data_IF_517459716897
#
_entry.id   IF_517459716897
#
_cell.length_a   1.000
_cell.length_b   1.000
_cell.length_c   1.000
_cell.angle_alpha   90.00
_cell.angle_beta   90.00
_cell.angle_gamma   90.00
#
_symmetry.space_group_name_H-M   'P 1'
#
loop_
_entity.id
_entity.type
_entity.pdbx_description
1 polymer ?
#
# COMPACT_ATOMS: atom_id res chain seq x y z
N UNK A 1 16.17 3.32 -6.39
CA UNK A 1 17.22 2.07 -7.05
C UNK A 1 16.83 1.68 -8.22
N UNK A 2 17.63 1.26 -9.38
CA UNK A 2 16.96 0.23 -10.59
C UNK A 2 16.39 -1.21 -10.07
N UNK A 3 15.30 -1.21 -10.53
CA UNK A 3 14.95 -2.81 -10.47
C UNK A 3 16.09 -3.68 -11.53
N UNK A 4 15.96 -4.78 -10.90
CA UNK A 4 16.88 -5.20 -11.77
C UNK A 4 16.24 -6.15 -13.11
N UNK A 5 16.82 -6.63 -13.68
CA UNK A 5 16.23 -7.54 -14.69
C UNK A 5 15.20 -8.53 -13.73
N UNK A 6 14.35 -9.14 -14.53
CA UNK A 6 13.28 -10.16 -14.27
C UNK A 6 13.58 -11.24 -14.07
N UNK A 7 15.26 -12.17 -14.34
CA UNK A 7 15.77 -13.19 -14.41
C UNK A 7 16.24 -13.04 -13.39
N UNK A 8 16.80 -11.76 -13.08
CA UNK A 8 17.97 -11.99 -11.49
C UNK A 8 16.81 -11.84 -10.49
N UNK A 9 15.58 -11.00 -10.47
CA UNK A 9 14.73 -10.67 -9.67
C UNK A 9 14.00 -13.16 -9.15
N UNK A 10 14.01 -13.37 -10.88
CA UNK A 10 12.85 -14.88 -10.21
C UNK A 10 14.02 -15.54 -10.26
N UNK A 11 15.55 -15.55 -10.81
CA UNK A 11 16.42 -16.86 -10.54
C UNK A 11 17.52 -16.69 -9.51
N UNK A 12 17.27 -15.36 -9.08
CA UNK A 12 18.92 -15.05 -8.18
C UNK A 12 17.87 -14.83 -7.07
N UNK A 13 17.08 -13.50 -6.74
CA UNK A 13 17.03 -13.12 -5.37
C UNK A 13 15.40 -14.18 -4.60
N UNK A 14 14.51 -14.93 -5.77
CA UNK A 14 13.48 -15.63 -5.08
C UNK A 14 14.29 -16.41 -4.28
N UNK A 15 15.18 -17.64 -5.28
CA UNK A 15 15.86 -18.75 -4.73
C UNK A 15 16.73 -18.47 -3.30
N UNK A 16 17.20 -17.08 -3.15
CA UNK A 16 18.07 -16.25 -2.67
C UNK A 16 17.25 -16.40 -1.24
N UNK A 17 16.25 -15.96 -1.30
CA UNK A 17 15.22 -15.51 0.24
C UNK A 17 15.28 -17.13 0.89
N UNK A 18 14.90 -18.04 0.06
CA UNK A 18 14.36 -19.23 0.82
C UNK A 18 15.64 -19.72 1.54
N UNK A 19 17.18 -19.57 0.49
CA UNK A 19 17.91 -20.08 1.73
C UNK A 19 18.90 -19.35 2.24
N UNK A 20 18.12 -18.08 2.79
CA UNK A 20 18.42 -17.19 3.65
C UNK A 20 17.41 -17.69 4.33
N UNK A 21 16.29 -18.17 4.70
CA UNK A 21 14.82 -18.19 5.61
C UNK A 21 15.69 -19.18 6.38
N UNK A 22 16.07 -20.56 5.10
CA UNK A 22 16.98 -21.93 5.93
C UNK A 22 17.61 -21.91 7.44
N UNK A 23 18.48 -20.56 6.72
CA UNK A 23 19.48 -20.02 7.86
C UNK A 23 19.23 -19.64 8.34
N UNK A 24 17.99 -19.09 8.45
CA UNK A 24 17.67 -18.20 9.36
C UNK A 24 16.82 -18.84 10.37
N UNK A 25 16.20 -19.51 9.91
CA UNK A 25 15.75 -20.89 10.86
C UNK A 25 16.68 -21.83 11.69
N UNK A 26 18.12 -22.11 11.16
CA UNK A 26 19.15 -22.26 11.90
C UNK A 26 19.46 -22.02 13.13
N UNK A 27 19.87 -20.79 12.80
CA UNK A 27 20.66 -19.66 13.36
C UNK A 27 19.71 -19.19 14.56
N UNK A 28 18.23 -19.60 14.56
CA UNK A 28 16.92 -18.88 15.24
C UNK A 28 17.23 -18.89 16.43
N UNK A 29 17.42 -20.48 16.75
CA UNK A 29 17.49 -20.56 18.35
C UNK A 29 18.55 -19.59 19.21
N UNK A 30 19.87 -19.90 18.69
CA UNK A 30 20.96 -19.53 19.10
C UNK A 30 21.07 -17.76 19.26
N UNK A 31 20.65 -17.42 18.21
CA UNK A 31 19.94 -15.65 18.47
C UNK A 31 19.00 -15.23 19.23
N UNK A 32 18.20 -16.11 19.48
CA UNK A 32 16.73 -16.01 20.21
C UNK A 32 17.53 -16.13 21.53
N UNK A 33 18.36 -17.31 22.14
CA UNK A 33 18.77 -17.40 23.32
C UNK A 33 19.55 -16.01 23.50
N UNK A 34 20.95 -15.28 22.72
CA UNK A 34 21.08 -14.34 23.00
C UNK A 34 20.49 -13.45 23.07
N UNK A 35 19.39 -13.04 22.19
CA UNK A 35 18.94 -11.89 22.11
C UNK A 35 17.66 -11.59 23.54
N UNK A 36 17.18 -12.80 24.04
CA UNK A 36 16.67 -12.87 25.58
C UNK A 36 17.59 -12.68 26.23
N UNK A 37 18.83 -13.16 27.10
CA UNK A 37 19.45 -13.29 27.49
C UNK A 37 20.09 -11.91 27.78
N UNK A 38 20.32 -11.01 26.62
CA UNK A 38 21.09 -9.66 26.49
C UNK A 38 19.00 -8.81 26.89
N UNK A 39 18.50 -8.82 26.31
CA UNK A 39 17.17 -8.33 26.73
C UNK A 39 16.91 -8.35 27.78
N UNK A 40 17.06 -9.77 29.10
CA UNK A 40 16.80 -9.05 30.22
C UNK A 40 17.71 -8.48 31.02
N UNK A 41 19.08 -8.14 30.20
CA UNK A 41 20.03 -7.06 31.46
C UNK A 41 19.28 -5.23 30.44
N UNK A 42 18.97 -5.64 29.17
CA UNK A 42 19.40 -3.73 28.89
C UNK A 42 17.87 -3.34 28.42
N UNK A 43 16.86 -3.76 28.15
CA UNK A 43 15.43 -3.99 27.56
C UNK A 43 14.37 -4.17 28.19
N UNK A 44 13.53 -3.29 28.65
CA UNK A 44 12.19 -3.30 29.07
C UNK A 44 11.18 -4.33 28.19
N UNK A 45 10.48 -5.55 28.32
CA UNK A 45 9.54 -6.45 27.86
C UNK A 45 10.17 -7.34 26.91
N UNK A 46 11.53 -7.46 26.59
CA UNK A 46 11.82 -8.12 25.40
C UNK A 46 11.62 -8.03 24.32
N UNK A 47 12.06 -6.70 23.70
CA UNK A 47 11.90 -6.04 22.40
C UNK A 47 12.20 -6.87 21.10
N UNK A 48 13.79 -6.55 21.59
CA UNK A 48 14.60 -7.35 20.44
C UNK A 48 14.26 -9.15 19.85
N UNK A 49 14.04 -9.45 21.22
CA UNK A 49 13.46 -11.30 20.89
C UNK A 49 12.13 -11.21 19.64
N UNK A 50 11.06 -10.50 20.25
CA UNK A 50 9.79 -9.92 19.80
C UNK A 50 9.85 -9.47 18.12
N UNK A 51 10.85 -8.59 17.69
CA UNK A 51 10.71 -7.93 16.37
C UNK A 51 12.33 -9.05 15.89
N UNK A 52 13.27 -10.05 16.56
CA UNK A 52 13.57 -10.97 15.91
C UNK A 52 12.74 -11.91 15.00
N UNK A 53 11.57 -12.47 15.99
CA UNK A 53 10.94 -13.37 15.74
C UNK A 53 10.16 -12.70 14.76
N UNK A 54 9.51 -11.66 14.79
CA UNK A 54 8.73 -11.23 13.55
C UNK A 54 9.56 -11.19 12.14
N UNK A 55 10.77 -10.67 12.62
CA UNK A 55 11.70 -10.60 10.95
C UNK A 55 11.89 -12.17 10.53
N UNK A 56 12.09 -12.93 11.50
CA UNK A 56 11.80 -14.15 10.90
C UNK A 56 11.12 -14.95 10.26
N UNK A 57 9.53 -14.66 11.10
CA UNK A 57 8.30 -14.74 10.56
C UNK A 57 8.39 -14.45 9.02
N UNK A 58 8.03 -13.00 8.69
CA UNK A 58 8.36 -12.13 7.31
C UNK A 58 9.41 -13.18 6.51
N UNK A 59 10.41 -13.43 6.88
CA UNK A 59 11.48 -14.17 6.36
C UNK A 59 10.88 -15.04 5.56
N UNK A 60 10.13 -16.24 6.48
CA UNK A 60 9.67 -17.71 6.53
C UNK A 60 8.38 -17.74 5.16
N UNK A 61 7.66 -16.71 5.98
CA UNK A 61 6.10 -16.44 5.42
C UNK A 61 6.64 -15.75 3.62
N UNK A 62 7.77 -14.97 3.81
CA UNK A 62 7.58 -14.61 2.27
C UNK A 62 8.46 -15.98 1.26
N UNK A 63 9.60 -16.87 1.99
CA UNK A 63 9.45 -17.90 1.70
C UNK A 63 8.83 -18.76 1.00
N UNK A 64 8.04 -19.36 1.99
CA UNK A 64 6.52 -20.11 2.14
C UNK A 64 5.86 -19.58 0.78
N UNK A 65 5.28 -18.01 0.70
CA UNK A 65 4.69 -17.30 -0.83
C UNK A 65 5.75 -17.87 -1.97
N UNK A 66 6.83 -17.29 -1.87
CA UNK A 66 7.74 -18.07 -2.82
C UNK A 66 7.70 -19.38 -3.80
N UNK A 67 7.54 -20.36 -2.47
CA UNK A 67 6.96 -22.04 -3.03
C UNK A 67 5.69 -22.04 -3.53
N UNK A 68 4.95 -21.49 -2.80
CA UNK A 68 3.39 -22.00 -3.03
C UNK A 68 3.12 -20.81 -4.52
N UNK A 69 3.71 -19.86 -4.69
CA UNK A 69 3.40 -18.91 -5.90
C UNK A 69 4.52 -20.08 -7.19
N UNK A 70 5.43 -21.02 -6.43
CA UNK A 70 5.99 -21.98 -8.12
C UNK A 70 4.97 -22.58 -7.85
N UNK A 71 4.44 -23.39 -6.75
CA UNK A 71 3.32 -24.94 -7.05
C UNK A 71 2.42 -23.98 -8.34
N UNK A 72 1.48 -22.91 -8.17
CA UNK A 72 0.31 -22.09 -8.71
C UNK A 72 1.03 -21.76 -9.75
N UNK A 73 2.13 -21.52 -9.92
CA UNK A 73 2.68 -21.53 -11.92
C UNK A 73 2.44 -23.04 -12.37
N UNK A 74 3.07 -23.84 -11.40
CA UNK A 74 3.10 -25.10 -12.34
C UNK A 74 1.59 -26.02 -12.57
N UNK A 75 0.72 -25.60 -11.32
CA UNK A 75 -0.56 -26.32 -11.33
C UNK A 75 -1.68 -25.48 -13.06
N UNK A 76 -0.66 -24.42 -13.14
CA UNK A 76 -1.20 -23.22 -14.35
C UNK A 76 -0.82 -24.01 -15.77
N UNK A 77 0.07 -25.02 -15.91
CA UNK A 77 0.56 -25.60 -17.12
C UNK A 77 1.49 -24.67 -17.26
N UNK A 78 2.56 -24.34 -15.98
CA UNK A 78 3.55 -23.85 -16.59
C UNK A 78 3.33 -22.32 -16.92
N UNK A 79 2.77 -21.73 -16.43
CA UNK A 79 2.10 -20.06 -16.63
C UNK A 79 1.38 -20.27 -17.17
N UNK A 80 0.65 -21.26 -18.44
CA UNK A 80 -0.33 -21.24 -19.33
C UNK A 80 -1.26 -20.71 -19.10
N UNK A 81 -2.04 -21.03 -18.00
CA UNK A 81 -3.49 -20.36 -17.61
C UNK A 81 -3.36 -19.56 -16.49
N UNK A 82 -1.97 -19.05 -16.07
CA UNK A 82 -1.96 -18.29 -14.79
C UNK A 82 -2.71 -17.15 -14.58
N UNK A 83 -3.44 -16.31 -15.99
CA UNK A 83 -4.05 -15.10 -15.74
C UNK A 83 -5.51 -15.72 -15.75
N UNK A 84 -6.12 -16.49 -16.10
CA UNK A 84 -7.43 -17.34 -16.46
C UNK A 84 -8.04 -16.83 -14.73
N UNK A 85 -9.64 -16.17 -14.78
CA UNK A 85 -10.14 -16.20 -13.73
C UNK A 85 -10.08 -17.21 -12.56
N UNK A 86 -10.16 -18.69 -12.84
CA UNK A 86 -10.07 -19.27 -11.96
C UNK A 86 -8.46 -19.35 -11.36
N UNK A 87 -7.38 -18.98 -11.63
CA UNK A 87 -5.95 -18.65 -10.92
C UNK A 87 -6.06 -17.41 -10.78
N UNK A 88 -6.18 -16.18 -11.30
CA UNK A 88 -6.26 -15.15 -10.32
C UNK A 88 -7.51 -15.51 -8.79
N UNK A 89 -8.86 -15.65 -8.92
CA UNK A 89 -9.55 -16.10 -7.52
C UNK A 89 -8.65 -16.84 -6.66
N UNK A 90 -7.62 -17.80 -7.19
CA UNK A 90 -6.72 -18.43 -6.38
C UNK A 90 -5.27 -17.52 -6.19
N UNK A 91 -5.17 -16.84 -6.57
CA UNK A 91 -4.02 -15.71 -6.43
C UNK A 91 -4.51 -15.22 -5.03
N UNK A 92 -5.64 -14.37 -5.30
CA UNK A 92 -6.18 -13.27 -4.58
C UNK A 92 -6.75 -14.35 -3.36
N UNK A 93 -7.32 -15.12 -3.20
CA UNK A 93 -7.94 -16.42 -1.79
C UNK A 93 -6.11 -16.66 -1.02
N UNK A 94 -4.94 -17.10 -1.94
CA UNK A 94 -3.77 -17.55 -1.52
C UNK A 94 -3.03 -16.20 -0.90
N UNK A 95 -3.18 -15.09 -0.95
CA UNK A 95 -3.03 -13.32 -0.85
C UNK A 95 -3.33 -13.47 0.69
N UNK A 96 -5.15 -13.25 0.92
CA UNK A 96 -5.78 -13.11 1.83
C UNK A 96 -5.63 -14.03 3.05
N UNK A 97 -5.21 -15.02 2.91
CA UNK A 97 -4.79 -16.46 3.68
C UNK A 97 -3.57 -15.96 4.46
N UNK A 98 -2.24 -15.72 3.47
CA UNK A 98 -1.09 -15.10 4.00
C UNK A 98 -1.22 -13.84 4.74
N UNK A 99 -1.80 -13.11 4.30
CA UNK A 99 -2.20 -11.50 5.22
C UNK A 99 -2.60 -12.04 6.48
N UNK A 100 -3.56 -12.75 6.24
CA UNK A 100 -4.38 -13.33 7.92
C UNK A 100 -3.30 -13.97 8.42
N UNK A 101 -2.19 -14.63 8.06
CA UNK A 101 -1.16 -15.60 9.09
C UNK A 101 -0.01 -14.13 9.17
N UNK A 102 0.07 -13.18 8.51
CA UNK A 102 1.00 -12.56 8.67
C UNK A 102 0.30 -11.38 9.80
N UNK A 103 -1.24 -11.38 9.75
CA UNK A 103 -1.56 -10.01 10.69
C UNK A 103 -2.00 -10.86 12.10
N UNK A 104 -2.33 -12.70 12.24
CA UNK A 104 -2.22 -12.80 13.41
C UNK A 104 -0.79 -12.85 13.72
N UNK A 105 0.39 -13.32 13.76
CA UNK A 105 1.36 -13.07 14.35
C UNK A 105 1.59 -11.80 14.80
N UNK A 106 1.51 -10.57 13.48
CA UNK A 106 1.27 -9.24 14.39
C UNK A 106 0.78 -9.19 15.43
N UNK A 107 -0.38 -9.35 15.60
CA UNK A 107 -1.41 -9.36 16.88
C UNK A 107 -0.41 -10.08 18.29
N UNK A 108 -0.07 -11.02 18.10
CA UNK A 108 0.80 -12.35 18.47
C UNK A 108 2.15 -11.63 19.28
N UNK A 109 3.08 -11.71 18.42
CA UNK A 109 4.22 -11.06 18.66
C UNK A 109 4.27 -9.53 18.96
N UNK A 110 3.85 -8.83 18.60
CA UNK A 110 4.06 -7.52 17.86
C UNK A 110 3.17 -6.72 19.19
N UNK A 111 2.17 -7.52 19.44
CA UNK A 111 0.64 -6.78 20.48
C UNK A 111 -0.27 -5.80 19.64
N UNK A 112 -0.31 -6.34 18.35
CA UNK A 112 -0.76 -4.65 17.67
C UNK A 112 -2.17 -5.22 17.16
N UNK A 113 -3.46 -4.32 17.73
CA UNK A 113 -4.37 -4.61 17.32
C UNK A 113 -5.28 -3.75 16.46
N UNK A 114 -6.16 -4.08 15.33
CA UNK A 114 -6.62 -3.36 14.01
C UNK A 114 -8.00 -3.13 14.35
N UNK A 115 -8.67 -2.06 14.93
CA UNK A 115 -10.01 -1.77 14.55
C UNK A 115 -10.18 -1.12 13.56
N UNK A 116 -11.46 -2.02 12.87
CA UNK A 116 -11.77 -1.66 11.83
C UNK A 116 -13.57 -1.05 11.91
N UNK A 117 -13.54 0.16 11.60
CA UNK A 117 -14.81 0.78 11.12
C UNK A 117 -15.39 0.56 9.78
N UNK A 118 -16.59 0.25 9.66
CA UNK A 118 -17.42 0.18 7.92
C UNK A 118 -18.42 0.70 8.37
N UNK A 119 -19.08 1.30 7.30
CA UNK A 119 -20.25 2.07 7.57
C UNK A 119 -21.79 0.97 7.33
N UNK A 120 -22.65 1.32 7.45
CA UNK A 120 -24.23 -0.11 7.64
C UNK A 120 -23.80 -0.32 6.06
N UNK A 121 -24.44 -1.60 5.56
CA UNK A 121 -24.72 -2.42 4.27
C UNK A 121 -23.47 -2.48 3.53
N UNK A 122 -21.88 -2.16 3.93
CA UNK A 122 -20.66 -2.03 3.35
C UNK A 122 -20.67 -3.51 2.51
N UNK A 123 -21.43 -4.43 3.07
CA UNK A 123 -21.22 -6.26 2.19
C UNK A 123 -22.31 -6.06 1.92
N UNK A 124 -23.59 -5.57 1.43
CA UNK A 124 -24.27 -5.73 0.61
C UNK A 124 -24.66 -5.77 -0.83
N UNK A 125 -23.67 -5.48 -1.33
CA UNK A 125 -23.67 -6.03 -2.98
C UNK A 125 -22.48 -6.72 -3.37
N UNK A 126 -22.13 -6.55 -4.39
CA UNK A 126 -21.07 -7.09 -5.23
C UNK A 126 -20.39 -6.15 -6.13
N UNK A 127 -20.96 -4.72 -6.20
CA UNK A 127 -20.63 -3.86 -7.29
C UNK A 127 -19.01 -3.43 -6.60
N UNK A 128 -18.28 -3.27 -8.00
CA UNK A 128 -16.96 -2.55 -7.94
C UNK A 128 -16.79 -1.72 -7.03
N UNK A 129 -15.33 -0.95 -5.83
CA UNK A 129 -15.15 0.10 -5.62
C UNK A 129 -14.33 0.64 -5.77
N UNK A 130 -14.54 1.90 -5.44
CA UNK A 130 -12.79 2.97 -5.64
C UNK A 130 -12.64 3.27 -4.84
N UNK A 131 -11.25 2.81 -3.75
CA UNK A 131 -11.23 3.05 -2.34
C UNK A 131 -10.01 3.64 -2.32
N UNK A 132 -10.14 5.38 -1.89
CA UNK A 132 -9.28 6.16 -2.12
C UNK A 132 -8.84 6.36 -0.20
N UNK A 133 -7.58 6.10 0.05
CA UNK A 133 -6.93 5.95 1.27
C UNK A 133 -6.19 7.32 1.38
N UNK A 134 -6.01 7.82 2.72
CA UNK A 134 -4.37 7.83 3.17
C UNK A 134 -3.59 7.73 3.17
N UNK A 135 -2.40 7.43 3.41
CA UNK A 135 -0.69 6.98 2.86
C UNK A 135 -0.08 8.11 4.07
N UNK A 136 0.06 7.12 5.17
CA UNK A 136 0.40 7.44 6.16
C UNK A 136 1.36 6.41 6.89
N UNK A 137 2.52 5.76 6.18
CA UNK A 137 3.58 5.05 6.96
C UNK A 137 4.43 3.83 6.10
N UNK A 138 5.24 3.28 6.29
CA UNK A 138 5.79 2.05 6.12
C UNK A 138 5.00 0.76 6.79
N UNK A 139 4.01 0.15 5.65
CA UNK A 139 2.92 -1.14 6.36
C UNK A 139 1.51 -0.89 6.01
N UNK A 140 1.42 0.59 6.01
CA UNK A 140 -0.40 1.01 5.69
C UNK A 140 -0.75 -0.19 4.57
N UNK A 141 -0.05 -0.26 3.56
CA UNK A 141 -0.74 -0.70 2.55
C UNK A 141 -0.96 -2.27 2.41
N UNK A 142 -0.04 -2.96 3.46
CA UNK A 142 -0.51 -4.21 4.11
C UNK A 142 -1.74 -4.27 4.73
N UNK A 143 -1.98 -3.65 5.65
CA UNK A 143 -3.15 -3.49 6.20
C UNK A 143 -3.93 -2.89 5.51
N UNK A 144 -4.08 -2.11 4.56
CA UNK A 144 -5.24 -1.98 3.96
C UNK A 144 -5.86 -3.09 2.82
N UNK A 145 -4.72 -3.19 1.88
CA UNK A 145 -4.74 -4.68 1.16
C UNK A 145 -5.20 -5.74 2.09
N UNK A 146 -5.08 -6.55 3.65
CA UNK A 146 -5.31 -7.28 4.00
C UNK A 146 -6.61 -6.88 4.35
N UNK A 147 -7.59 -5.53 4.61
CA UNK A 147 -8.99 -5.13 4.99
C UNK A 147 -9.24 -5.63 3.75
N UNK A 148 -8.79 -4.91 2.65
CA UNK A 148 -9.88 -5.11 1.06
C UNK A 148 -10.09 -6.83 0.88
N UNK A 149 -9.16 -7.26 1.00
CA UNK A 149 -9.27 -9.07 1.03
C UNK A 149 -9.89 -9.96 2.19
N UNK A 150 -9.59 -9.69 3.16
CA UNK A 150 -10.47 -10.28 3.97
C UNK A 150 -11.29 -9.97 5.36
N UNK A 151 -11.40 -8.85 4.95
CA UNK A 151 -12.58 -7.64 5.75
C UNK A 151 -13.75 -7.39 4.85
N UNK A 152 -13.19 -6.66 3.88
CA UNK A 152 -14.18 -6.26 2.91
C UNK A 152 -14.52 -7.52 1.67
N UNK A 153 -14.23 -8.19 2.12
CA UNK A 153 -14.64 -9.45 0.44
C UNK A 153 -13.97 -9.00 -0.97
N UNK A 154 -13.48 -8.31 -1.20
CA UNK A 154 -13.16 -7.48 -1.90
C UNK A 154 -11.49 -7.87 -3.11
N UNK A 155 -11.35 -8.22 -4.34
CA UNK A 155 -10.27 -8.23 -5.19
C UNK A 155 -9.84 -6.87 -5.37
N UNK A 156 -8.52 -6.65 -4.94
CA UNK A 156 -7.58 -5.28 -4.87
C UNK A 156 -7.17 -5.40 -6.40
N UNK A 157 -7.11 -4.27 -6.99
CA UNK A 157 -6.43 -3.35 -8.14
C UNK A 157 -5.74 -2.77 -8.00
N UNK A 158 -4.08 -2.69 -7.94
CA UNK A 158 -3.74 -1.59 -7.32
C UNK A 158 -2.64 -1.04 -8.45
N UNK A 159 -2.40 0.31 -7.89
CA UNK A 159 -1.22 1.15 -8.86
C UNK A 159 0.01 1.28 -7.92
N UNK A 160 1.23 0.90 -7.45
CA UNK A 160 2.14 0.81 -6.74
C UNK A 160 3.17 1.31 -7.47
N UNK A 161 4.49 1.39 -6.59
CA UNK A 161 5.86 1.74 -6.80
C UNK A 161 6.65 0.32 -7.84
N UNK A 162 7.49 0.35 -8.61
CA UNK A 162 8.00 -0.30 -9.34
C UNK A 162 9.27 -0.92 -8.07
N UNK A 163 9.64 -0.11 -7.01
CA UNK A 163 10.54 -0.83 -6.39
C UNK A 163 9.44 -1.39 -5.10
N UNK A 164 8.83 -2.00 -5.02
CA UNK A 164 8.01 -2.95 -4.35
C UNK A 164 8.43 -4.14 -4.51
N UNK A 165 9.03 -4.37 -6.23
CA UNK A 165 9.23 -5.89 -7.04
C UNK A 165 10.79 -6.24 -6.56
N UNK A 166 11.41 -5.46 -5.28
CA UNK A 166 12.69 -5.91 -5.02
C UNK A 166 11.95 -7.10 -3.54
N UNK A 167 11.02 -7.32 -3.53
CA UNK A 167 10.37 -8.06 -2.30
C UNK A 167 10.20 -9.42 -3.62
N UNK A 168 10.71 -10.46 -3.33
CA UNK A 168 10.20 -11.18 -4.66
C UNK A 168 8.74 -12.19 -4.66
N UNK A 169 8.24 -12.29 -3.19
CA UNK A 169 7.09 -12.73 -3.45
C UNK A 169 5.94 -11.92 -3.73
N UNK A 170 6.31 -10.59 -3.66
CA UNK A 170 5.57 -9.38 -4.09
C UNK A 170 6.08 -9.10 -5.50
N UNK A 171 7.09 -9.41 -5.73
CA UNK A 171 7.11 -9.30 -7.43
C UNK A 171 6.60 -10.01 -8.15
N UNK A 172 6.36 -11.56 -7.78
CA UNK A 172 5.70 -12.52 -8.38
C UNK A 172 4.21 -12.58 -8.22
N UNK A 173 3.34 -12.27 -7.39
CA UNK A 173 1.86 -12.58 -7.01
C UNK A 173 1.35 -10.83 -7.56
N UNK A 174 1.85 -10.04 -7.37
CA UNK A 174 1.21 -8.49 -7.85
C UNK A 174 1.11 -8.60 -9.66
N UNK A 175 2.48 -9.55 -9.77
CA UNK A 175 2.53 -9.39 -11.94
C UNK A 175 1.83 -10.67 -12.70
N UNK A 176 0.95 -11.45 -11.35
CA UNK A 176 0.07 -12.51 -11.98
C UNK A 176 -1.50 -11.79 -11.73
N UNK A 177 -1.44 -11.13 -11.00
CA UNK A 177 -2.94 -10.22 -10.64
C UNK A 177 -3.14 -9.10 -11.38
N UNK A 178 -4.42 -8.16 -11.75
CA UNK A 178 -4.88 -7.18 -12.65
C UNK A 178 -4.02 -5.77 -11.58
N UNK A 179 -3.02 -5.99 -11.30
CA UNK A 179 -2.08 -4.66 -10.91
C UNK A 179 -1.11 -3.86 -11.66
N UNK A 180 -0.72 -2.58 -11.52
CA UNK A 180 0.45 -2.01 -12.12
C UNK A 180 1.73 -1.42 -11.82
N UNK A 181 2.61 -1.80 -11.98
CA UNK A 181 3.84 -1.09 -11.45
C UNK A 181 4.27 0.29 -12.15
N UNK A 182 4.80 1.02 -11.42
CA UNK A 182 4.76 2.26 -12.20
C UNK A 182 6.07 2.61 -11.65
N UNK A 183 7.55 3.57 -12.44
CA UNK A 183 8.46 3.61 -12.12
C UNK A 183 8.86 5.33 -11.02
N UNK A 184 9.29 5.52 -10.29
CA UNK A 184 9.10 6.73 -9.84
C UNK A 184 9.50 7.88 -10.90
N UNK A 185 8.98 9.12 -10.36
CA UNK A 185 9.67 10.24 -11.56
C UNK A 185 11.19 9.87 -11.36
N UNK A 186 11.82 10.54 -12.27
CA UNK A 186 12.64 11.00 -12.20
C UNK A 186 13.36 11.95 -10.99
N UNK A 187 14.31 11.82 -10.17
CA UNK A 187 14.47 13.25 -8.99
C UNK A 187 15.38 13.80 -9.89
N UNK A 188 14.87 15.03 -9.85
CA UNK A 188 15.82 16.32 -10.65
C UNK A 188 17.31 16.13 -9.86
N UNK A 189 18.28 16.54 -11.04
CA UNK A 189 19.42 17.01 -10.14
C UNK A 189 20.58 15.45 -10.30
N UNK A 190 19.91 14.68 -10.12
CA UNK A 190 20.76 13.28 -10.37
C UNK A 190 21.40 13.07 -11.62
N UNK A 191 22.59 12.64 -12.09
CA UNK A 191 23.55 12.29 -13.31
C UNK A 191 22.50 10.88 -14.11
N UNK A 192 21.81 10.02 -13.31
CA UNK A 192 20.85 9.38 -14.04
C UNK A 192 19.92 9.69 -14.30
N UNK A 193 19.30 10.94 -13.78
CA UNK A 193 18.25 11.72 -14.24
C UNK A 193 18.07 12.79 -15.46
N UNK A 194 19.43 12.81 -15.68
CA UNK A 194 19.84 13.70 -16.71
C UNK A 194 19.90 12.58 -18.20
N UNK A 195 20.45 11.18 -18.04
CA UNK A 195 19.85 10.34 -19.22
C UNK A 195 18.96 9.92 -19.30
N UNK A 196 17.85 9.75 -18.55
CA UNK A 196 16.50 9.81 -19.05
C UNK A 196 15.87 10.57 -19.06
N UNK A 197 16.01 11.83 -19.01
CA UNK A 197 15.35 12.96 -19.67
C UNK A 197 15.80 13.25 -20.84
N UNK A 198 17.25 12.92 -21.36
CA UNK A 198 17.48 12.89 -22.42
C UNK A 198 17.22 11.90 -23.90
N UNK A 199 16.81 11.16 -23.40
CA UNK A 199 16.33 9.87 -23.88
C UNK A 199 14.66 8.99 -24.41
N UNK A 200 14.07 9.92 -23.25
CA UNK A 200 12.85 10.22 -23.62
C UNK A 200 12.60 11.37 -23.04
N UNK A 201 12.24 12.69 -24.10
CA UNK A 201 11.94 13.96 -23.93
C UNK A 201 10.56 14.07 -23.74
N UNK A 202 9.91 13.28 -22.27
CA UNK A 202 8.12 13.65 -22.08
C UNK A 202 8.61 14.68 -20.64
N UNK A 203 7.75 16.07 -21.37
CA UNK A 203 7.73 16.91 -20.26
C UNK A 203 6.86 16.44 -19.01
N UNK A 204 6.69 16.72 -18.15
CA UNK A 204 6.25 16.24 -16.63
C UNK A 204 5.05 16.06 -16.36
N UNK A 205 4.10 16.63 -17.83
CA UNK A 205 2.82 16.27 -17.89
C UNK A 205 2.54 14.36 -18.24
N UNK A 206 3.74 14.24 -19.37
CA UNK A 206 3.77 12.83 -20.20
C UNK A 206 3.55 11.97 -18.98
N UNK A 207 4.30 11.54 -17.71
CA UNK A 207 4.04 10.90 -17.04
C UNK A 207 3.13 10.69 -16.25
N UNK A 208 2.41 12.05 -15.99
CA UNK A 208 0.88 12.42 -15.19
C UNK A 208 -0.02 11.59 -16.04
N UNK A 209 -0.03 11.59 -17.18
CA UNK A 209 -0.88 11.45 -18.23
C UNK A 209 -0.64 9.81 -18.84
N UNK A 210 0.14 9.13 -18.20
CA UNK A 210 0.35 7.70 -18.22
C UNK A 210 0.46 7.01 -16.94
N UNK A 211 0.15 7.88 -16.10
CA UNK A 211 -0.46 7.25 -14.29
C UNK A 211 -1.96 6.87 -14.80
N UNK A 212 -2.62 7.97 -14.95
CA UNK A 212 -4.08 8.01 -15.28
C UNK A 212 -4.91 7.23 -16.41
N UNK A 213 -3.58 7.16 -17.18
CA UNK A 213 -4.28 6.25 -18.58
C UNK A 213 -3.83 4.63 -17.72
N UNK A 214 -3.13 4.58 -16.83
CA UNK A 214 -3.02 2.88 -15.74
C UNK A 214 -4.07 2.63 -15.32
N UNK A 215 -4.33 3.98 -14.60
CA UNK A 215 -5.63 3.84 -13.63
C UNK A 215 -6.71 3.79 -14.50
N UNK A 216 -7.13 4.39 -15.19
CA UNK A 216 -8.71 4.48 -15.85
C UNK A 216 -8.14 2.54 -16.82
N UNK A 217 -6.97 1.88 -16.99
CA UNK A 217 -7.03 0.61 -17.52
C UNK A 217 -7.62 -0.16 -16.28
N UNK A 218 -7.15 -0.05 -15.09
CA UNK A 218 -7.62 -1.10 -14.29
C UNK A 218 -8.77 -0.75 -13.54
N UNK A 219 -9.73 0.45 -13.67
CA UNK A 219 -10.93 0.37 -13.76
C UNK A 219 -11.75 0.30 -14.45
N UNK A 220 -11.47 0.28 -15.67
CA UNK A 220 -12.45 0.12 -16.60
C UNK A 220 -13.02 -1.32 -16.78
N UNK A 221 -12.54 -2.35 -16.53
CA UNK A 221 -12.79 -3.55 -16.35
C UNK A 221 -12.60 -4.21 -15.12
N UNK A 222 -13.40 -3.33 -13.82
CA UNK A 222 -13.89 -3.88 -12.77
C UNK A 222 -14.65 -4.74 -12.85
N UNK A 223 -14.91 -5.92 -12.48
CA UNK A 223 -15.91 -6.86 -12.37
C UNK A 223 -16.62 -6.81 -10.53
N UNK A 224 -17.33 -7.67 -11.03
CA UNK A 224 -18.38 -7.91 -9.25
C UNK A 224 -17.13 -7.99 -8.15
N UNK A 225 -17.37 -7.41 -7.07
CA UNK A 225 -16.01 -7.60 -6.05
C UNK A 225 -14.71 -7.36 -5.99
N UNK A 226 -14.33 -6.40 -7.41
CA UNK A 226 -12.81 -5.52 -7.56
C UNK A 226 -13.04 -4.36 -6.83
N UNK A 227 -11.58 -3.91 -6.54
CA UNK A 227 -11.88 -2.85 -5.92
C UNK A 227 -10.14 -2.37 -5.93
N UNK A 228 -10.82 -1.10 -6.97
CA UNK A 228 -9.62 -0.50 -7.63
C UNK A 228 -9.31 0.56 -6.13
N UNK A 229 -7.72 0.27 -5.59
CA UNK A 229 -7.06 1.16 -4.38
C UNK A 229 -6.27 2.29 -5.10
N UNK A 230 -6.46 3.47 -4.20
CA UNK A 230 -5.82 4.57 -4.52
C UNK A 230 -5.36 5.39 -3.72
N UNK A 231 -3.75 6.23 -3.27
CA UNK A 231 -4.15 7.09 -2.40
C UNK A 231 -3.87 8.46 -2.99
N UNK A 232 -4.70 9.01 -2.94
CA UNK A 232 -4.98 10.68 -3.45
C UNK A 232 -3.58 11.76 -3.17
N UNK A 233 -2.99 11.24 -2.02
CA UNK A 233 -1.95 12.22 -1.42
C UNK A 233 -0.85 12.17 -2.56
N UNK A 234 -0.29 10.97 -3.06
CA UNK A 234 0.47 10.31 -4.29
C UNK A 234 1.95 9.92 -3.37
N UNK A 235 1.77 9.63 -2.38
CA UNK A 235 2.95 8.86 -1.38
C UNK A 235 3.07 9.43 0.01
N UNK A 236 3.53 8.20 1.22
CA UNK A 236 3.57 8.88 2.66
C UNK A 236 3.12 10.09 2.82
N UNK A 237 2.87 10.80 4.00
CA UNK A 237 3.12 11.70 4.50
C UNK A 237 4.16 12.13 5.04
N UNK A 238 4.79 13.36 4.77
CA UNK A 238 5.45 13.58 6.17
C UNK A 238 5.72 15.30 5.99
N UNK A 239 6.20 15.85 6.91
CA UNK A 239 6.18 17.60 6.73
C UNK A 239 6.36 18.00 5.80
N UNK A 240 8.10 17.79 4.95
CA UNK A 240 8.40 17.99 4.12
C UNK A 240 7.68 17.62 2.84
N UNK A 241 7.46 16.49 2.33
CA UNK A 241 6.30 16.45 1.29
C UNK A 241 5.09 17.10 1.10
N UNK A 242 4.24 17.56 2.69
CA UNK A 242 3.65 18.27 2.59
C UNK A 242 3.54 19.75 2.31
N UNK A 243 4.88 20.26 2.83
CA UNK A 243 5.24 21.49 2.50
C UNK A 243 5.57 22.05 1.12
N UNK A 244 6.20 20.84 0.28
CA UNK A 244 6.37 20.45 -1.16
C UNK A 244 4.73 20.80 -1.58
N UNK A 245 4.06 20.25 -1.41
CA UNK A 245 2.64 20.13 -2.12
C UNK A 245 2.04 21.81 -1.84
N UNK A 246 1.89 22.13 -0.75
CA UNK A 246 1.62 23.54 -0.62
C UNK A 246 2.18 24.53 -1.19
N UNK A 247 3.61 24.25 -1.39
CA UNK A 247 4.56 25.33 -2.43
C UNK A 247 4.50 25.19 -3.81
N UNK A 248 3.83 24.02 -4.10
CA UNK A 248 3.26 23.60 -5.67
C UNK A 248 2.25 24.05 -5.97
N UNK A 249 1.02 24.04 -5.03
CA UNK A 249 0.04 24.50 -5.07
C UNK A 249 -0.23 26.25 -5.22
N UNK A 250 0.83 27.13 -4.38
CA UNK A 250 1.14 28.26 -4.01
C UNK A 250 1.08 28.75 -5.92
N UNK A 251 2.74 28.11 -6.27
CA UNK A 251 3.20 28.15 -7.70
C UNK A 251 2.60 27.78 -8.74
N UNK A 252 1.40 27.16 -9.09
CA UNK A 252 0.37 26.77 -9.43
C UNK A 252 -0.52 28.02 -9.39
N UNK A 253 -0.18 28.97 -8.70
CA UNK A 253 -1.41 30.17 -8.80
C UNK A 253 -2.68 30.00 -7.55
N UNK A 254 -2.80 28.77 -7.32
CA UNK A 254 -3.98 28.10 -6.34
C UNK A 254 -3.85 28.48 -5.07
N UNK A 255 -4.37 29.49 -4.57
CA UNK A 255 -4.26 29.86 -3.32
C UNK A 255 -5.02 29.67 -2.54
N UNK A 256 -6.23 29.69 -2.53
CA UNK A 256 -7.32 28.97 -1.67
C UNK A 256 -7.07 27.43 -1.45
N UNK A 257 -6.86 26.48 -2.16
CA UNK A 257 -6.25 25.02 -2.04
C UNK A 257 -4.76 25.03 -1.56
N UNK A 258 -3.99 26.19 -1.35
CA UNK A 258 -2.78 26.10 -0.65
C UNK A 258 -3.43 26.80 0.83
N UNK A 259 -4.04 28.08 1.00
CA UNK A 259 -4.76 27.72 2.17
C UNK A 259 -4.94 26.63 2.98
N UNK A 260 -6.10 25.79 2.15
CA UNK A 260 -7.02 24.99 2.77
C UNK A 260 -5.72 23.92 2.64
N UNK A 261 -4.55 23.17 2.07
CA UNK A 261 -4.13 22.17 2.30
C UNK A 261 -2.82 23.01 3.51
N UNK A 262 -2.60 24.11 3.71
CA UNK A 262 -1.69 24.85 5.21
C UNK A 262 -2.56 24.48 6.31
N UNK A 263 -3.75 24.14 6.77
CA UNK A 263 -4.75 24.05 7.55
C UNK A 263 -4.42 21.99 8.11
N UNK A 264 -4.44 21.56 6.67
CA UNK A 264 -4.59 20.10 6.85
C UNK A 264 -3.08 19.38 7.57
N UNK A 265 -3.41 19.09 9.26
CA UNK A 265 -1.97 18.81 9.66
C UNK A 265 -1.55 17.46 10.17
N UNK A 266 -2.47 16.45 9.41
CA UNK A 266 -2.50 14.88 9.53
C UNK A 266 -2.51 14.58 8.18
N UNK A 267 -2.72 14.81 6.86
CA UNK A 267 -3.04 14.32 5.54
C UNK A 267 -1.73 15.56 4.81
N UNK A 268 -1.70 15.01 3.50
CA UNK A 268 -1.20 15.92 2.95
C UNK A 268 -2.72 16.19 2.18
N UNK A 269 -2.80 17.56 1.13
CA UNK A 269 -3.63 18.06 0.04
C UNK A 269 -3.48 17.03 -0.87
N UNK A 270 -4.75 16.60 -1.26
CA UNK A 270 -4.84 15.50 -2.55
C UNK A 270 -4.84 15.63 -3.84
N UNK A 271 -4.34 14.67 -4.85
CA UNK A 271 -4.22 14.99 -5.92
C UNK A 271 -5.06 14.55 -7.20
N UNK A 272 -6.22 15.53 -7.50
CA UNK A 272 -7.39 14.57 -8.00
C UNK A 272 -7.22 13.57 -9.07
N UNK A 273 -6.49 14.40 -10.40
CA UNK A 273 -5.92 13.53 -11.44
C UNK A 273 -6.06 11.87 -11.39
N UNK A 274 -5.80 11.39 -10.42
CA UNK A 274 -5.95 9.86 -10.22
C UNK A 274 -6.92 9.63 -10.25
N UNK A 275 -7.74 10.03 -9.45
CA UNK A 275 -8.96 9.50 -8.51
C UNK A 275 -10.30 10.01 -9.50
N UNK A 276 -9.72 10.94 -10.35
CA UNK A 276 -10.90 11.37 -11.12
C UNK A 276 -11.11 10.42 -12.51
N UNK A 277 -9.60 9.81 -12.94
CA UNK A 277 -9.58 8.81 -14.17
C UNK A 277 -9.63 7.39 -13.51
N UNK A 278 -10.19 7.45 -12.24
CA UNK A 278 -10.63 6.01 -12.17
C UNK A 278 -12.46 6.02 -11.97
N UNK A 279 -12.49 7.46 -11.40
CA UNK A 279 -14.04 7.71 -11.40
C UNK A 279 -14.64 7.74 -13.41
N UNK A 280 -13.97 8.56 -14.07
CA UNK A 280 -14.81 8.42 -15.51
C UNK A 280 -14.74 7.01 -16.25
N UNK A 281 -13.40 6.51 -15.62
CA UNK A 281 -13.70 4.97 -16.19
C UNK A 281 -14.37 3.98 -15.59
N UNK A 282 -14.81 4.46 -14.41
CA UNK A 282 -15.71 3.48 -13.40
C UNK A 282 -16.99 4.32 -13.18
N UNK A 283 -17.94 4.59 -13.84
CA UNK A 283 -19.10 5.41 -13.55
C UNK A 283 -20.09 4.80 -12.80
N UNK A 284 -20.06 3.59 -12.48
CA UNK A 284 -21.15 2.82 -11.24
C UNK A 284 -20.78 2.63 -10.25
N UNK A 285 -18.90 2.90 -9.80
CA UNK A 285 -18.60 2.88 -8.96
C UNK A 285 -18.90 4.02 -7.94
N UNK A 286 -18.98 3.18 -6.46
CA UNK A 286 -18.83 4.33 -5.06
C UNK A 286 -17.74 4.37 -4.83
N UNK A 287 -16.87 5.35 -3.95
CA UNK A 287 -16.28 5.69 -3.36
C UNK A 287 -15.91 5.04 -1.91
N UNK A 288 -14.97 4.72 -1.44
CA UNK A 288 -15.38 4.19 0.02
C UNK A 288 -13.72 5.06 0.63
N UNK A 289 -13.79 6.12 1.14
CA UNK A 289 -12.72 6.65 1.61
C UNK A 289 -12.03 6.27 2.88
N UNK A 290 -10.80 5.70 2.93
CA UNK A 290 -10.39 5.09 4.32
C UNK A 290 -9.07 6.27 4.67
N UNK A 291 -9.38 6.52 6.04
CA UNK A 291 -8.83 6.98 7.27
C UNK A 291 -8.08 5.66 8.03
N UNK A 292 -6.90 5.63 8.58
CA UNK A 292 -6.82 5.57 9.85
C UNK A 292 -5.63 5.93 10.74
N UNK A 293 -5.25 5.43 11.46
CA UNK A 293 -3.93 6.38 12.87
C UNK A 293 -3.72 5.02 13.78
N UNK A 294 -2.62 5.35 14.16
CA UNK A 294 -1.95 4.47 15.09
C UNK A 294 -0.18 4.17 14.94
N UNK A 295 -0.16 4.30 13.28
CA UNK A 295 1.38 4.25 12.42
C UNK A 295 1.82 5.11 12.46
N UNK A 296 1.14 6.47 12.57
CA UNK A 296 1.82 8.04 11.98
C UNK A 296 2.99 8.65 12.33
N UNK A 297 3.73 7.80 13.86
CA UNK A 297 4.69 8.65 14.13
C UNK A 297 5.82 7.20 13.89
N UNK A 298 5.37 6.08 13.04
CA UNK A 298 6.15 5.19 12.36
C UNK A 298 7.07 5.34 11.22
N UNK A 299 7.69 6.22 10.98
CA UNK A 299 8.13 6.73 9.52
C UNK A 299 9.14 5.95 8.54
N UNK A 300 10.28 5.34 9.29
CA UNK A 300 11.44 4.43 9.39
C UNK A 300 11.74 3.44 9.56
N UNK A 301 12.19 2.46 9.25
CA UNK A 301 12.76 1.48 9.59
C UNK A 301 13.20 1.21 11.47
N UNK A 302 14.01 2.20 11.29
CA UNK A 302 14.13 2.77 12.94
C UNK A 302 13.32 2.99 13.75
N UNK A 303 12.56 3.68 12.81
CA UNK A 303 10.96 4.21 13.90
C UNK A 303 10.26 2.83 13.89
N UNK A 304 10.35 1.76 13.23
CA UNK A 304 9.95 0.87 13.72
C UNK A 304 10.25 -0.17 14.87
N UNK A 305 11.42 -0.02 15.01
CA UNK A 305 12.80 -0.58 16.04
C UNK A 305 12.52 0.01 17.21
N UNK A 306 12.08 1.34 16.93
CA UNK A 306 12.03 2.43 18.54
C UNK A 306 10.26 1.79 19.15
N UNK A 307 9.44 1.88 18.19
CA UNK A 307 8.12 1.94 18.80
C UNK A 307 7.21 0.88 18.20
N UNK A 308 7.79 -0.48 18.09
CA UNK A 308 7.53 -1.75 18.75
C UNK A 308 8.62 -2.63 19.06
N UNK A 309 7.97 -3.26 19.90
CA UNK A 309 6.76 -4.24 20.43
C UNK A 309 5.84 -3.09 21.17
N UNK A 310 5.32 -2.56 21.19
CA UNK A 310 4.08 -2.02 22.23
C UNK A 310 2.86 -2.36 21.56
N UNK A 311 1.88 -2.14 22.95
CA UNK A 311 0.51 -2.78 23.16
C UNK A 311 -0.19 -1.25 22.36
N UNK A 312 -0.34 -1.31 20.84
CA UNK A 312 -1.05 -0.22 20.16
C UNK A 312 -2.34 -0.57 19.01
N UNK A 313 -3.32 -0.19 19.26
CA UNK A 313 -4.61 -0.30 18.48
C UNK A 313 -4.33 0.70 16.88
N UNK A 314 -4.76 0.28 16.45
CA UNK A 314 -4.16 1.10 14.49
C UNK A 314 -5.91 0.93 14.87
N UNK A 315 -6.56 2.17 14.41
CA UNK A 315 -8.01 2.37 14.37
C UNK A 315 -8.50 2.59 12.60
N UNK A 316 -8.68 1.94 12.07
CA UNK A 316 -9.14 2.03 10.26
C UNK A 316 -10.91 2.96 10.73
N UNK A 317 -11.25 4.00 9.64
CA UNK A 317 -12.63 4.58 9.49
C UNK A 317 -12.83 4.07 8.14
N UNK A 318 -13.98 3.62 7.68
CA UNK A 318 -14.56 3.74 6.24
C UNK A 318 -15.27 4.82 6.20
N UNK A 319 -15.63 5.40 4.94
CA UNK A 319 -17.10 5.93 4.62
C UNK A 319 -17.24 5.61 3.47
N UNK A 320 -18.72 5.76 3.00
CA UNK A 320 -19.36 5.31 1.12
C UNK A 320 -19.61 6.79 0.96
N UNK A 321 -19.09 7.01 -0.15
CA UNK A 321 -19.92 8.07 -1.25
C UNK A 321 -20.13 7.75 -1.96
N UNK A 322 -21.65 7.66 -2.18
CA UNK A 322 -22.04 7.07 -3.53
C UNK A 322 -22.17 7.50 -4.20
N UNK A 323 -21.55 7.33 -6.22
CA UNK A 323 -21.08 7.66 -6.97
C UNK A 323 -22.48 8.96 -7.55
N UNK A 324 -23.28 8.89 -7.16
CA UNK A 324 -24.28 9.69 -7.35
C UNK A 324 -24.39 11.08 -6.72
N UNK A 325 -23.45 11.34 -5.68
CA UNK A 325 -23.17 12.54 -4.61
C UNK A 325 -21.96 12.95 -4.91
N UNK A 326 -21.15 12.72 -5.96
CA UNK A 326 -19.86 13.39 -6.08
C UNK A 326 -20.49 13.66 -7.94
N UNK A 327 -19.70 15.15 -7.51
CA UNK A 327 -19.91 16.12 -8.76
C UNK A 327 -19.05 15.82 -9.83
N UNK A 328 -19.83 16.02 -11.24
CA UNK A 328 -19.21 15.48 -12.33
C UNK A 328 -18.56 16.82 -13.04
N UNK A 329 -18.97 18.26 -12.08
CA UNK A 329 -18.04 19.26 -12.68
C UNK A 329 -16.61 19.47 -12.51
N UNK A 330 -15.81 19.65 -12.85
CA UNK A 330 -14.37 19.25 -12.58
C UNK A 330 -13.75 20.45 -10.91
N UNK A 331 -13.95 21.06 -11.30
CA UNK A 331 -13.75 22.14 -10.22
C UNK A 331 -14.73 21.99 -8.54
N UNK A 332 -15.99 21.49 -8.92
CA UNK A 332 -16.88 21.41 -8.36
C UNK A 332 -16.70 19.61 -7.27
N UNK A 333 -15.86 18.68 -8.01
CA UNK A 333 -15.32 17.43 -7.64
C UNK A 333 -13.80 17.65 -7.30
N UNK A 334 -13.25 18.78 -7.77
CA UNK A 334 -11.56 18.81 -6.51
C UNK A 334 -12.13 20.03 -5.27
N UNK A 335 -13.16 20.48 -5.30
CA UNK A 335 -13.82 20.83 -3.95
C UNK A 335 -13.97 20.01 -3.44
N UNK A 336 -14.98 19.59 -3.16
CA UNK A 336 -15.60 18.04 -2.89
C UNK A 336 -14.45 17.19 -2.37
N UNK A 337 -13.22 16.98 -3.11
CA UNK A 337 -12.54 15.72 -2.77
C UNK A 337 -11.26 16.95 -1.61
N UNK A 338 -11.29 17.90 -1.54
CA UNK A 338 -10.72 18.88 -0.79
C UNK A 338 -11.09 18.51 0.74
N UNK A 339 -12.26 18.85 0.44
CA UNK A 339 -13.76 18.55 1.68
C UNK A 339 -13.57 17.27 2.50
N UNK A 340 -13.72 16.26 1.88
CA UNK A 340 -12.95 14.50 1.77
C UNK A 340 -11.81 14.78 2.81
N UNK A 341 -10.90 15.22 2.34
CA UNK A 341 -9.53 15.28 2.90
C UNK A 341 -9.69 15.88 4.19
N UNK A 342 -10.57 17.10 4.13
CA UNK A 342 -10.39 18.49 5.56
C UNK A 342 -10.95 17.09 6.91
N UNK A 343 -11.97 16.34 6.32
CA UNK A 343 -13.19 15.51 6.90
C UNK A 343 -11.96 14.27 7.51
N UNK A 344 -11.25 13.62 6.42
CA UNK A 344 -10.20 12.68 7.02
C UNK A 344 -9.30 13.79 8.11
N UNK A 345 -8.78 14.32 7.96
CA UNK A 345 -8.06 15.47 8.73
C UNK A 345 -8.39 15.62 10.20
N UNK A 346 -9.79 16.36 10.26
CA UNK A 346 -10.02 15.99 11.62
C UNK A 346 -10.42 15.23 12.39
N UNK A 347 -10.96 13.73 11.34
CA UNK A 347 -11.10 12.84 12.28
C UNK A 347 -10.02 12.29 12.99
N UNK A 348 -8.40 11.88 12.34
CA UNK A 348 -7.27 11.74 12.75
C UNK A 348 -7.11 12.54 13.80
N UNK A 349 -7.24 14.34 13.85
CA UNK A 349 -7.16 14.63 15.13
C UNK A 349 -7.66 14.38 16.12
N UNK A 350 -9.46 14.72 16.16
CA UNK A 350 -9.41 14.03 17.68
C UNK A 350 -9.28 12.74 17.69
N UNK A 351 -8.66 11.60 17.51
CA UNK A 351 -8.20 10.28 17.72
C UNK A 351 -6.65 10.21 18.29
N UNK A 352 -5.77 11.18 17.65
CA UNK A 352 -4.37 11.52 18.16
C UNK A 352 -3.92 11.23 19.61
N UNK A 353 -4.58 11.36 20.44
CA UNK A 353 -4.13 10.97 21.87
C UNK A 353 -3.59 9.82 22.55
#
# INVERSE_FOLDING_TARGET
MRLPPKWVRRGILAPLVIALALVVVALLPAWLAIAVIVSIFVEPRLRTPRLLVMVAVYLLWDAAAIVALFALWVASGFGWRIHSHGFQRAHYRFVARMLEFLFWNVHWVLRLDIDVRVPEGFHDDDEPRVIASRHAGPGDSFILIHAVLNWFDRSPRIVLKDTMQWDPAVDVVLNRLPNRFIAPPPVAGTAGGRRRARRGGAPSGSTALALTDRISELASDMGPRDALVIFPEGGNFTPERRARAIARLRAAGLAAAAERAARLMNVMAPRPAGLFAALDAAPHADVFLVAHTGLDRIRTVGDVWRALPTDKTITMQVWNVPRTDIPDDHDARTDWLMGEWERIDGWIEARRR
#
